data_IF_547101512313
#
_entry.id   IF_547101512313
#
_cell.length_a   1.000
_cell.length_b   1.000
_cell.length_c   1.000
_cell.angle_alpha   90.00
_cell.angle_beta   90.00
_cell.angle_gamma   90.00
#
_symmetry.space_group_name_H-M   'P 1'
#
loop_
_entity.id
_entity.type
_entity.pdbx_description
1 polymer ?
#
# COMPACT_ATOMS: atom_id res chain seq x y z
N UNK A 1 52.55 59.06 41.65
CA UNK A 1 52.43 57.52 42.23
C UNK A 1 50.37 58.01 42.01
N UNK A 2 50.23 56.15 42.32
CA UNK A 2 48.79 55.86 42.19
C UNK A 2 47.50 56.81 42.32
N UNK A 3 46.04 56.83 42.29
CA UNK A 3 45.45 55.88 41.68
C UNK A 3 44.22 56.55 40.94
N UNK A 4 43.41 55.28 40.47
CA UNK A 4 42.03 54.83 40.67
C UNK A 4 41.37 55.14 39.35
N UNK A 5 40.74 54.42 38.79
CA UNK A 5 39.48 53.81 38.41
C UNK A 5 38.80 55.15 37.09
N UNK A 6 38.32 54.35 36.33
CA UNK A 6 36.60 53.87 35.61
C UNK A 6 36.92 52.98 34.21
N UNK A 7 36.69 51.91 34.65
CA UNK A 7 35.57 50.81 34.73
C UNK A 7 34.30 51.83 33.46
N UNK A 8 34.39 51.46 32.21
CA UNK A 8 33.43 51.29 31.41
C UNK A 8 33.17 50.24 30.83
N UNK A 9 32.36 49.58 31.49
CA UNK A 9 31.73 47.78 30.51
C UNK A 9 31.08 48.40 29.52
N UNK A 10 31.41 47.96 28.66
CA UNK A 10 30.78 47.75 27.42
C UNK A 10 30.02 46.17 27.74
N UNK A 11 28.69 46.53 27.84
CA UNK A 11 27.61 45.10 27.51
C UNK A 11 27.21 45.11 26.16
N UNK A 12 27.74 43.77 26.09
CA UNK A 12 28.25 42.96 24.43
C UNK A 12 26.31 42.26 24.73
N UNK A 13 25.69 42.51 24.43
CA UNK A 13 23.91 41.94 24.48
C UNK A 13 24.09 40.68 23.87
N UNK A 14 24.67 39.24 23.65
CA UNK A 14 24.52 38.64 22.89
C UNK A 14 23.02 37.80 23.07
N UNK A 15 22.34 37.86 22.47
CA UNK A 15 20.80 36.92 22.22
C UNK A 15 21.16 35.46 21.68
N UNK A 16 21.13 34.68 23.29
CA UNK A 16 21.62 33.37 22.66
C UNK A 16 19.96 33.07 22.08
N UNK A 17 19.60 33.20 20.81
CA UNK A 17 18.52 32.38 20.63
C UNK A 17 19.19 30.94 20.62
N UNK A 18 17.89 29.99 21.36
CA UNK A 18 17.77 28.86 21.53
C UNK A 18 18.03 28.18 19.83
N UNK A 19 18.76 27.13 19.93
CA UNK A 19 19.12 26.19 18.92
C UNK A 19 17.86 25.69 18.90
N UNK A 20 17.24 25.16 17.56
CA UNK A 20 15.51 24.60 17.37
C UNK A 20 16.32 23.61 17.00
N UNK A 21 16.28 22.27 17.89
CA UNK A 21 16.11 21.29 18.12
C UNK A 21 15.45 20.52 16.87
N UNK A 22 16.31 20.10 15.40
CA UNK A 22 15.75 19.85 14.50
C UNK A 22 15.06 18.69 14.86
N UNK A 23 13.63 18.73 14.85
CA UNK A 23 12.75 17.73 15.17
C UNK A 23 13.27 16.36 14.06
N UNK A 24 12.87 15.18 14.09
CA UNK A 24 13.85 14.04 13.46
C UNK A 24 13.05 14.34 11.74
N UNK A 25 13.73 14.28 10.93
CA UNK A 25 12.67 13.99 9.79
C UNK A 25 12.27 13.02 9.57
N UNK A 26 11.40 12.86 8.64
CA UNK A 26 10.59 11.48 8.59
C UNK A 26 12.43 11.01 7.48
N UNK A 27 11.87 9.61 7.32
CA UNK A 27 13.36 9.01 6.75
C UNK A 27 12.76 9.28 5.34
N UNK A 28 13.46 10.14 4.21
CA UNK A 28 13.56 10.36 3.08
C UNK A 28 13.60 8.78 2.26
N UNK A 29 12.21 8.73 1.27
CA UNK A 29 12.75 7.57 0.57
C UNK A 29 13.65 7.96 -0.54
N UNK A 30 14.87 6.95 -0.02
CA UNK A 30 15.94 7.09 -0.99
C UNK A 30 15.53 7.31 -2.78
N UNK A 31 15.88 8.21 -3.15
CA UNK A 31 15.63 8.31 -5.01
C UNK A 31 15.42 7.05 -5.66
N UNK A 32 14.82 6.23 -6.15
CA UNK A 32 14.90 4.77 -7.15
C UNK A 32 14.73 3.50 -6.08
N UNK A 33 14.57 3.17 -4.63
CA UNK A 33 14.41 2.21 -4.83
C UNK A 33 12.50 2.31 -4.07
N UNK A 34 12.23 0.91 -3.94
CA UNK A 34 10.84 0.38 -3.35
C UNK A 34 10.49 1.10 -2.40
N UNK A 35 9.70 1.91 -1.86
CA UNK A 35 9.70 2.23 -0.52
C UNK A 35 8.27 2.14 0.11
N UNK A 36 8.15 2.27 0.75
CA UNK A 36 7.00 2.57 2.18
C UNK A 36 5.81 3.94 1.12
N UNK A 37 6.61 4.52 0.46
CA UNK A 37 5.19 5.66 -0.26
C UNK A 37 4.66 4.91 -1.33
N UNK A 38 5.83 3.80 -2.16
CA UNK A 38 5.16 2.92 -3.58
C UNK A 38 4.06 1.87 -2.47
N UNK A 39 4.54 1.70 -1.07
CA UNK A 39 3.47 0.77 -0.98
C UNK A 39 1.89 1.25 -0.26
N UNK A 40 2.29 2.55 0.56
CA UNK A 40 1.24 3.18 0.71
C UNK A 40 0.04 3.30 -0.28
N UNK A 41 0.88 3.76 -1.41
CA UNK A 41 0.14 4.03 -2.62
C UNK A 41 -0.44 2.82 -3.06
N UNK A 42 0.03 1.52 -3.37
CA UNK A 42 -0.34 -0.31 -3.69
C UNK A 42 -1.70 -0.13 -2.95
N UNK A 43 -1.51 -0.01 -1.54
CA UNK A 43 -2.26 -0.06 -0.41
C UNK A 43 -3.42 0.25 -0.92
N UNK A 44 -4.06 1.79 -1.56
CA UNK A 44 -5.41 2.14 -1.82
C UNK A 44 -5.74 1.89 -3.49
N UNK A 45 -5.15 0.90 -4.11
CA UNK A 45 -4.83 0.58 -5.31
C UNK A 45 -6.41 -0.57 -5.50
N UNK A 46 -7.38 -0.18 -6.29
CA UNK A 46 -8.18 -1.40 -6.69
C UNK A 46 -7.89 -2.27 -7.72
N UNK A 47 -7.44 -1.78 -8.94
CA UNK A 47 -7.08 -1.63 -10.41
C UNK A 47 -5.71 -2.43 -10.52
N UNK A 48 -5.11 -2.97 -11.58
CA UNK A 48 -4.18 -3.13 -12.04
C UNK A 48 -3.59 -2.11 -12.57
N UNK A 49 -3.73 -0.85 -13.16
CA UNK A 49 -2.99 -0.13 -13.74
C UNK A 49 -2.82 1.42 -12.30
N UNK A 50 -3.72 1.07 -11.66
CA UNK A 50 -3.49 2.16 -10.30
C UNK A 50 -2.07 1.30 -9.72
N UNK A 51 -1.76 0.53 -9.43
CA UNK A 51 -0.60 -0.60 -8.90
C UNK A 51 0.12 -0.41 -10.10
N UNK A 52 0.66 -0.22 -11.24
CA UNK A 52 1.62 -0.09 -12.45
C UNK A 52 2.00 1.41 -12.09
N UNK A 53 1.05 2.04 -11.80
CA UNK A 53 1.31 3.48 -12.13
C UNK A 53 1.73 3.79 -10.50
N UNK A 54 1.51 3.24 -9.30
CA UNK A 54 2.35 3.70 -7.85
C UNK A 54 3.77 2.84 -8.32
N UNK A 55 3.82 1.59 -8.36
CA UNK A 55 5.18 0.90 -8.90
C UNK A 55 6.19 1.60 -10.13
N UNK A 56 5.46 2.65 -10.88
CA UNK A 56 6.41 2.92 -12.27
C UNK A 56 6.76 4.71 -11.44
N UNK A 57 6.26 4.73 -10.22
CA UNK A 57 6.97 6.33 -9.60
C UNK A 57 8.19 5.77 -8.35
N UNK A 58 9.08 5.36 -9.14
CA UNK A 58 10.33 5.23 -8.45
C UNK A 58 10.88 3.92 -8.35
N UNK A 59 10.25 2.88 -8.25
CA UNK A 59 10.03 1.47 -8.17
C UNK A 59 10.60 0.85 -9.95
N UNK A 60 10.33 1.31 -10.80
CA UNK A 60 10.57 1.02 -12.14
C UNK A 60 11.98 0.15 -12.53
N UNK A 61 12.77 1.20 -12.28
CA UNK A 61 13.91 0.82 -12.76
C UNK A 61 14.98 -0.13 -11.96
N UNK A 62 14.10 -0.30 -10.42
CA UNK A 62 15.20 -1.14 -9.38
C UNK A 62 14.04 -2.58 -9.44
N UNK A 63 12.91 -2.26 -9.78
CA UNK A 63 12.58 -3.93 -10.06
C UNK A 63 12.89 -4.62 -11.38
N UNK A 64 12.59 -3.58 -11.97
CA UNK A 64 13.65 -4.38 -13.17
C UNK A 64 14.72 -4.96 -13.42
N UNK A 65 15.70 -4.35 -12.55
CA UNK A 65 16.98 -4.85 -12.66
C UNK A 65 16.82 -6.14 -11.87
N UNK A 66 15.88 -6.21 -10.65
CA UNK A 66 15.79 -7.09 -9.87
C UNK A 66 14.93 -8.44 -10.92
N UNK A 67 14.10 -8.61 -11.02
CA UNK A 67 13.67 -9.28 -12.39
C UNK A 67 14.67 -9.77 -13.11
N UNK A 68 15.40 -9.05 -13.67
CA UNK A 68 16.60 -9.03 -14.89
C UNK A 68 17.25 -10.05 -13.76
N UNK A 69 17.96 -9.80 -13.28
CA UNK A 69 19.05 -10.68 -12.35
C UNK A 69 18.07 -12.11 -11.97
N UNK A 70 17.30 -12.24 -11.40
CA UNK A 70 16.28 -13.57 -10.55
C UNK A 70 15.68 -14.12 -12.16
N UNK A 71 15.01 -13.60 -12.93
CA UNK A 71 15.04 -14.71 -14.50
C UNK A 71 16.40 -14.82 -15.25
N UNK A 72 17.97 -14.38 -14.87
CA UNK A 72 19.14 -14.86 -15.27
C UNK A 72 19.33 -15.73 -14.54
N UNK A 73 19.44 -15.78 -13.19
CA UNK A 73 19.44 -17.01 -12.33
C UNK A 73 18.77 -18.15 -12.10
N UNK A 74 17.73 -18.21 -12.92
CA UNK A 74 16.78 -19.07 -13.55
C UNK A 74 15.89 -19.76 -12.10
N UNK A 75 16.04 -18.45 -11.09
CA UNK A 75 15.37 -19.20 -9.56
C UNK A 75 13.95 -19.26 -10.08
N UNK A 76 13.00 -20.66 -9.17
CA UNK A 76 11.91 -20.39 -8.83
C UNK A 76 10.91 -19.17 -8.84
N UNK A 77 9.70 -19.06 -8.87
CA UNK A 77 8.47 -18.12 -8.17
C UNK A 77 9.14 -17.44 -6.61
N UNK A 78 8.80 -18.74 -5.88
CA UNK A 78 9.26 -18.44 -4.50
C UNK A 78 10.13 -19.27 -3.95
N UNK A 79 11.23 -19.20 -4.82
CA UNK A 79 12.68 -19.56 -4.34
C UNK A 79 13.08 -18.58 -3.47
N UNK A 80 13.20 -18.21 -2.39
CA UNK A 80 13.80 -16.88 -1.68
C UNK A 80 15.38 -17.37 -1.42
N UNK A 81 15.91 -18.46 -1.47
CA UNK A 81 17.14 -18.79 -1.78
C UNK A 81 18.14 -18.88 -2.58
N UNK A 82 17.83 -19.00 -3.48
CA UNK A 82 18.05 -18.66 -4.96
C UNK A 82 18.27 -16.99 -4.76
N UNK A 83 16.83 -16.52 -4.94
CA UNK A 83 17.24 -14.98 -4.79
C UNK A 83 18.40 -14.15 -4.01
N UNK A 84 18.56 -14.48 -2.93
CA UNK A 84 19.31 -14.07 -1.71
C UNK A 84 20.75 -14.56 -2.71
N UNK A 85 20.61 -15.43 -2.73
CA UNK A 85 22.72 -16.15 -3.26
C UNK A 85 23.03 -15.79 -4.59
N UNK A 86 22.09 -15.56 -5.81
CA UNK A 86 22.33 -15.14 -6.81
C UNK A 86 22.29 -13.44 -6.86
N UNK A 87 21.29 -12.88 -6.42
CA UNK A 87 20.55 -11.46 -6.43
C UNK A 87 20.52 -10.52 -5.16
N UNK A 88 21.31 -10.95 -4.47
CA UNK A 88 20.84 -10.40 -2.61
C UNK A 88 21.19 -8.68 -2.45
N UNK A 89 22.49 -8.53 -3.47
CA UNK A 89 22.97 -7.17 -3.65
C UNK A 89 21.97 -6.29 -4.17
N UNK A 90 21.52 -6.49 -5.60
CA UNK A 90 20.76 -5.72 -6.14
C UNK A 90 19.20 -6.32 -5.70
N UNK A 91 18.78 -6.95 -4.99
CA UNK A 91 17.41 -6.90 -3.78
C UNK A 91 17.80 -6.29 -3.25
N UNK A 92 18.73 -6.30 -2.44
CA UNK A 92 18.84 -4.70 -0.70
C UNK A 92 18.65 -3.37 -1.48
N UNK A 93 19.66 -3.32 -3.15
CA UNK A 93 19.43 -2.02 -3.51
C UNK A 93 18.06 -1.59 -4.31
N UNK A 94 17.50 -2.80 -4.56
CA UNK A 94 16.06 -2.65 -5.01
C UNK A 94 14.88 -1.66 -3.85
N UNK A 95 14.91 -2.31 -2.68
CA UNK A 95 14.05 -1.59 -1.71
C UNK A 95 14.55 -0.90 -0.77
N UNK A 96 13.66 -0.17 -0.03
CA UNK A 96 13.90 0.91 0.97
C UNK A 96 14.66 -0.18 2.64
N UNK A 97 15.74 0.31 2.65
CA UNK A 97 15.73 -0.37 3.70
C UNK A 97 15.03 -1.19 5.27
N UNK A 98 15.28 -2.08 5.83
CA UNK A 98 14.51 -2.35 6.96
C UNK A 98 14.42 -1.55 7.88
N UNK A 99 13.41 -1.20 8.28
CA UNK A 99 13.88 -0.03 9.68
C UNK A 99 14.26 -1.05 10.70
N UNK A 100 15.09 -0.19 11.66
CA UNK A 100 15.42 -0.44 12.64
C UNK A 100 14.93 -1.42 13.94
N UNK A 101 14.15 -1.26 14.15
CA UNK A 101 13.15 -1.53 14.64
C UNK A 101 11.86 -1.81 13.91
N UNK A 102 11.66 -3.48 13.49
CA UNK A 102 9.98 -3.60 12.91
C UNK A 102 9.22 -3.30 13.78
N UNK A 103 8.11 -2.89 13.41
CA UNK A 103 6.63 -3.24 14.21
C UNK A 103 6.16 -4.64 13.81
N UNK A 104 5.47 -4.70 15.02
CA UNK A 104 4.81 -5.80 14.84
C UNK A 104 3.88 -6.42 13.60
N UNK A 105 3.99 -7.26 13.25
CA UNK A 105 2.83 -7.95 12.18
C UNK A 105 1.30 -7.71 12.79
N UNK A 106 0.69 -7.10 12.50
CA UNK A 106 -1.00 -6.79 12.73
C UNK A 106 -1.55 -7.59 12.47
N UNK A 107 -2.10 -9.13 12.63
CA UNK A 107 -2.79 -10.26 11.93
C UNK A 107 -4.41 -9.46 11.28
N UNK A 108 -4.97 -9.28 12.23
CA UNK A 108 -6.04 -8.96 12.11
C UNK A 108 -6.89 -7.62 12.51
N UNK A 109 -6.70 -6.50 11.50
CA UNK A 109 -6.48 -4.94 12.75
C UNK A 109 -8.22 -4.78 12.85
N UNK A 110 -9.13 -5.76 11.96
CA UNK A 110 -10.48 -5.46 12.41
C UNK A 110 -11.54 -6.56 13.59
N UNK A 111 -10.02 -7.39 14.08
CA UNK A 111 -11.18 -7.84 14.81
C UNK A 111 -10.17 -7.81 16.45
N UNK A 112 -11.42 -8.07 17.97
CA UNK A 112 -10.61 -8.01 18.86
C UNK A 112 -10.64 -6.50 19.81
N UNK A 113 -9.98 -6.09 20.80
CA UNK A 113 -10.36 -5.13 21.64
C UNK A 113 -10.08 -3.94 21.41
N UNK A 114 -8.90 -4.26 19.79
CA UNK A 114 -8.35 -2.56 18.96
C UNK A 114 -9.11 -2.62 18.18
N UNK A 115 -10.19 -2.73 17.36
CA UNK A 115 -10.67 -3.07 16.40
C UNK A 115 -11.15 -1.87 15.88
N UNK A 116 -11.13 -1.04 15.00
CA UNK A 116 -11.24 0.58 14.31
C UNK A 116 -13.07 0.35 14.33
N UNK A 117 -13.52 1.48 15.06
CA UNK A 117 -14.76 1.49 15.20
C UNK A 117 -15.14 2.35 14.51
N UNK A 118 -16.39 2.14 13.55
CA UNK A 118 -17.11 3.00 12.41
C UNK A 118 -18.39 3.24 12.72
N UNK A 119 -18.88 4.17 11.99
CA UNK A 119 -20.65 3.81 11.92
C UNK A 119 -20.73 2.38 11.17
N UNK A 120 -21.96 1.86 11.59
CA UNK A 120 -22.41 0.53 11.44
C UNK A 120 -22.70 0.41 9.81
N UNK A 121 -22.49 -0.44 9.12
CA UNK A 121 -22.95 -0.59 7.79
C UNK A 121 -24.04 -1.30 7.86
N UNK A 122 -24.65 -1.41 6.37
CA UNK A 122 -26.05 -2.45 5.81
C UNK A 122 -25.40 -4.13 5.88
N UNK A 123 -26.34 -4.89 6.95
CA UNK A 123 -25.59 -6.32 6.69
C UNK A 123 -24.93 -6.89 5.45
N UNK A 124 -25.86 -6.27 4.23
CA UNK A 124 -25.45 -6.69 2.54
C UNK A 124 -24.21 -6.58 2.54
N UNK A 125 -23.56 -4.97 3.26
CA UNK A 125 -21.86 -5.06 2.91
C UNK A 125 -21.31 -6.08 3.64
N UNK A 126 -21.57 -6.64 5.22
CA UNK A 126 -20.05 -7.21 5.59
C UNK A 126 -20.06 -8.61 4.87
N UNK A 127 -18.54 -8.88 4.99
CA UNK A 127 -17.89 -10.10 4.78
C UNK A 127 -17.00 -9.64 3.87
N UNK A 128 -16.05 -11.02 3.56
CA UNK A 128 -15.11 -10.96 2.02
C UNK A 128 -15.40 -10.59 1.20
N UNK A 129 -15.34 -9.62 0.10
CA UNK A 129 -14.88 -9.90 -0.74
C UNK A 129 -14.03 -10.01 -1.81
N UNK A 130 -14.10 -10.18 -3.05
CA UNK A 130 -12.67 -10.71 -3.78
C UNK A 130 -12.84 -9.94 -5.23
N UNK A 131 -12.11 -9.57 -5.60
CA UNK A 131 -12.61 -8.56 -7.09
C UNK A 131 -12.25 -9.50 -7.78
N UNK A 132 -13.38 -9.55 -8.62
CA UNK A 132 -13.46 -10.54 -10.18
C UNK A 132 -13.64 -10.17 -11.52
N UNK A 133 -13.79 -8.77 -11.28
CA UNK A 133 -13.99 -8.01 -12.40
C UNK A 133 -13.24 -6.17 -12.36
N UNK A 134 -13.06 -5.43 -13.62
CA UNK A 134 -13.25 -4.12 -13.36
C UNK A 134 -13.25 -3.83 -14.61
N UNK A 135 -13.96 -2.96 -14.51
CA UNK A 135 -14.43 -2.01 -16.28
C UNK A 135 -13.23 -0.82 -16.18
N UNK A 136 -13.03 -0.99 -17.68
CA UNK A 136 -12.34 0.32 -18.42
C UNK A 136 -12.70 1.19 -18.04
N UNK A 137 -12.10 2.72 -17.51
CA UNK A 137 -12.96 4.25 -18.42
C UNK A 137 -12.79 4.45 -18.98
N UNK A 138 -14.36 4.95 -19.28
CA UNK A 138 -14.91 5.79 -20.56
C UNK A 138 -14.37 6.89 -20.96
N UNK A 139 -13.43 6.88 -21.80
CA UNK A 139 -12.82 8.22 -22.14
C UNK A 139 -12.51 7.87 -23.84
N UNK A 140 -13.45 8.95 -23.96
CA UNK A 140 -14.62 9.03 -25.66
C UNK A 140 -12.91 9.50 -26.05
N UNK A 141 -11.85 9.83 -25.78
CA UNK A 141 -10.87 10.86 -26.01
C UNK A 141 -9.35 9.94 -26.93
N UNK A 142 -9.32 9.66 -27.79
CA UNK A 142 -8.16 9.35 -28.52
C UNK A 142 -8.01 7.54 -28.95
N UNK A 143 -8.89 7.40 -30.13
CA UNK A 143 -8.13 6.09 -30.87
C UNK A 143 -7.02 5.88 -31.06
N UNK A 144 -6.59 5.27 -30.64
CA UNK A 144 -5.63 4.01 -31.58
C UNK A 144 -4.63 3.09 -30.53
N UNK A 145 -5.05 2.00 -30.18
CA UNK A 145 -4.87 1.08 -29.05
C UNK A 145 -5.36 0.86 -27.85
N UNK A 146 -6.42 0.30 -28.32
CA UNK A 146 -7.52 -0.46 -27.33
C UNK A 146 -6.53 -1.96 -27.49
N UNK A 147 -5.86 -2.09 -26.45
CA UNK A 147 -5.28 -3.45 -26.26
C UNK A 147 -6.86 -3.79 -25.54
N UNK A 148 -7.01 -4.65 -25.31
CA UNK A 148 -8.15 -5.95 -24.82
C UNK A 148 -6.88 -5.88 -23.39
N UNK A 149 -7.25 -5.12 -22.39
CA UNK A 149 -6.67 -5.21 -21.11
C UNK A 149 -7.08 -6.38 -20.21
N UNK A 150 -7.07 -8.05 -20.98
CA UNK A 150 -7.81 -8.69 -19.98
C UNK A 150 -7.08 -8.25 -18.34
N UNK A 151 -8.37 -8.31 -17.80
CA UNK A 151 -7.88 -8.22 -16.06
C UNK A 151 -7.08 -9.28 -15.52
N UNK A 152 -5.88 -8.70 -15.52
CA UNK A 152 -4.84 -10.31 -15.16
C UNK A 152 -4.79 -10.38 -14.35
N UNK A 153 -4.87 -12.02 -14.21
CA UNK A 153 -5.23 -12.92 -13.52
C UNK A 153 -4.25 -12.73 -12.34
N UNK A 154 -3.37 -11.95 -12.09
CA UNK A 154 -2.19 -12.02 -10.75
C UNK A 154 -2.49 -11.13 -9.48
N UNK A 155 -3.73 -10.47 -9.43
CA UNK A 155 -3.99 -9.96 -8.51
C UNK A 155 -4.92 -10.28 -7.91
N UNK A 156 -4.67 -11.54 -6.65
CA UNK A 156 -5.86 -11.21 -5.82
C UNK A 156 -6.11 -10.71 -4.75
N UNK A 157 -7.10 -9.76 -5.01
CA UNK A 157 -7.63 -8.39 -4.02
C UNK A 157 -8.90 -8.70 -3.00
N UNK A 158 -8.54 -8.50 -1.73
CA UNK A 158 -9.96 -8.80 -1.38
C UNK A 158 -10.22 -7.43 -0.18
N UNK A 159 -11.42 -7.01 -0.40
CA UNK A 159 -12.02 -6.21 0.53
C UNK A 159 -12.97 -6.79 1.77
N UNK A 160 -12.77 -6.92 3.00
CA UNK A 160 -13.06 -7.72 4.33
C UNK A 160 -13.68 -6.46 4.72
N UNK A 161 -15.13 -6.43 5.41
CA UNK A 161 -15.84 -5.38 6.11
C UNK A 161 -16.29 -6.43 7.01
N UNK A 162 -16.41 -5.34 8.43
CA UNK A 162 -17.04 -5.83 9.63
C UNK A 162 -18.02 -5.01 9.97
N UNK A 163 -19.17 -5.53 10.46
CA UNK A 163 -20.47 -5.05 11.16
C UNK A 163 -20.34 -3.68 11.78
N UNK A 164 -19.09 -3.74 12.36
CA UNK A 164 -18.70 -2.21 13.16
C UNK A 164 -18.23 -1.35 12.15
N UNK A 165 -18.28 -1.39 10.75
CA UNK A 165 -17.63 -0.78 9.81
C UNK A 165 -16.05 -0.43 9.85
N UNK A 166 -15.70 -1.56 10.37
CA UNK A 166 -13.91 -1.16 10.00
C UNK A 166 -14.12 -2.25 8.46
N UNK A 167 -12.26 -1.60 7.63
CA UNK A 167 -12.76 -2.77 6.23
C UNK A 167 -10.91 -2.84 6.49
N UNK A 168 -11.07 -3.77 5.58
CA UNK A 168 -9.39 -4.40 5.08
C UNK A 168 -9.59 -4.61 3.76
N UNK A 169 -8.60 -3.69 3.02
CA UNK A 169 -8.37 -3.69 1.50
C UNK A 169 -7.03 -4.70 2.03
N UNK A 170 -6.73 -5.70 0.82
CA UNK A 170 -5.77 -6.37 0.71
C UNK A 170 -5.41 -6.45 -0.91
N UNK A 171 -4.26 -6.22 -0.92
CA UNK A 171 -3.21 -6.73 -2.30
C UNK A 171 -2.25 -7.37 -2.66
N UNK A 172 -2.05 -8.47 -2.85
CA UNK A 172 -0.90 -9.52 -3.31
C UNK A 172 -0.48 -9.04 -4.30
N UNK A 173 1.09 -8.87 -3.80
CA UNK A 173 2.01 -8.65 -4.80
C UNK A 173 2.93 -9.63 -5.13
N UNK A 174 3.35 -10.85 -5.94
CA UNK A 174 4.11 -11.68 -6.23
C UNK A 174 5.05 -11.69 -6.93
N UNK A 175 5.67 -12.79 -7.30
CA UNK A 175 7.34 -12.54 -8.38
C UNK A 175 7.35 -12.35 -9.47
N UNK A 176 5.86 -12.22 -10.14
CA UNK A 176 5.89 -11.35 -11.68
C UNK A 176 5.85 -9.71 -11.45
N UNK A 177 5.64 -9.19 -9.85
CA UNK A 177 5.30 -7.88 -9.62
C UNK A 177 6.56 -7.64 -9.35
N UNK A 178 7.12 -8.45 -7.89
CA UNK A 178 8.28 -7.77 -7.09
C UNK A 178 9.44 -8.39 -8.01
N UNK A 179 9.82 -9.50 -8.53
CA UNK A 179 11.15 -10.65 -8.87
C UNK A 179 11.08 -11.46 -8.32
N UNK A 180 11.49 -12.69 -8.61
CA UNK A 180 11.01 -14.41 -8.12
C UNK A 180 11.85 -14.61 -6.55
N UNK A 181 11.31 -14.99 -6.02
CA UNK A 181 11.72 -15.18 -4.45
C UNK A 181 11.25 -13.92 -3.66
N UNK A 182 10.47 -13.07 -4.39
CA UNK A 182 10.02 -11.88 -3.44
C UNK A 182 8.10 -12.24 -3.31
N UNK A 183 7.62 -11.97 -2.58
CA UNK A 183 6.16 -11.80 -2.23
C UNK A 183 5.85 -10.61 -1.25
N UNK A 184 4.82 -9.45 -1.04
CA UNK A 184 4.03 -8.69 -0.48
C UNK A 184 2.93 -8.70 -0.20
N UNK A 185 2.08 -9.21 0.99
CA UNK A 185 1.14 -8.41 1.34
C UNK A 185 0.82 -7.38 1.78
N UNK A 186 0.48 -6.37 0.67
CA UNK A 186 -0.13 -4.98 1.03
C UNK A 186 -1.60 -4.72 1.36
N UNK A 187 -1.46 -3.97 2.39
CA UNK A 187 -2.97 -4.21 2.82
C UNK A 187 -3.30 -2.92 3.84
N UNK A 188 -4.63 -2.06 3.67
CA UNK A 188 -5.13 -0.79 3.84
C UNK A 188 -6.03 -1.08 5.01
N UNK A 189 -6.07 -0.78 5.98
CA UNK A 189 -7.25 -0.91 6.90
C UNK A 189 -7.93 0.67 7.44
N UNK A 190 -8.84 0.69 7.54
CA UNK A 190 -9.46 1.86 8.46
C UNK A 190 -11.11 1.61 8.41
N UNK A 191 -11.73 2.64 8.78
CA UNK A 191 -13.17 2.86 8.57
C UNK A 191 -14.28 3.06 7.47
N UNK A 192 -15.42 2.40 7.41
CA UNK A 192 -16.12 2.73 5.99
C UNK A 192 -17.16 4.31 6.74
N UNK A 193 -17.24 5.31 6.26
CA UNK A 193 -18.88 5.74 6.23
C UNK A 193 -19.24 6.28 4.99
N UNK A 194 -21.07 5.94 5.49
CA UNK A 194 -21.80 5.52 4.49
C UNK A 194 -22.00 6.91 3.89
N UNK A 195 -22.27 7.73 2.82
CA UNK A 195 -22.91 9.04 2.58
C UNK A 195 -24.20 9.00 1.62
N UNK A 196 -25.34 9.81 2.15
CA UNK A 196 -26.57 9.39 1.21
C UNK A 196 -27.03 7.58 1.64
N UNK A 197 -27.93 6.99 0.84
CA UNK A 197 -28.15 5.69 0.41
C UNK A 197 -26.96 5.00 -0.35
N UNK A 198 -26.52 5.60 -1.44
CA UNK A 198 -25.55 4.97 -1.88
C UNK A 198 -24.10 5.63 -2.05
N UNK A 199 -23.40 6.11 -1.16
CA UNK A 199 -22.35 6.66 -1.10
C UNK A 199 -21.03 5.92 -0.05
N UNK A 200 -20.50 5.73 -0.63
CA UNK A 200 -19.55 5.22 0.23
C UNK A 200 -18.15 5.59 0.61
N UNK A 201 -17.25 5.61 1.45
CA UNK A 201 -16.27 6.66 1.55
C UNK A 201 -15.25 5.36 2.52
N UNK A 202 -14.10 4.92 2.03
CA UNK A 202 -13.08 4.22 3.14
C UNK A 202 -11.83 5.32 3.32
N UNK A 203 -12.12 5.50 4.61
CA UNK A 203 -11.06 6.28 5.16
C UNK A 203 -9.93 5.49 5.81
N UNK A 204 -8.64 5.06 5.29
CA UNK A 204 -7.63 4.51 5.62
C UNK A 204 -7.15 4.55 6.79
N UNK A 205 -6.76 4.04 7.60
CA UNK A 205 -6.19 4.61 8.77
C UNK A 205 -4.54 4.29 9.04
N UNK A 206 -4.24 3.04 8.63
CA UNK A 206 -3.27 2.49 8.54
C UNK A 206 -3.05 1.69 8.29
N UNK A 207 -1.61 0.73 7.49
CA UNK A 207 -1.64 -0.63 6.69
C UNK A 207 -0.45 -0.99 7.22
N UNK A 208 0.14 -2.22 6.43
CA UNK A 208 1.37 -3.35 6.25
C UNK A 208 1.73 -3.74 5.13
N UNK A 209 2.71 -3.30 4.13
CA UNK A 209 2.93 -4.22 3.59
C UNK A 209 3.74 -5.67 4.06
N UNK A 210 3.66 -7.30 3.37
CA UNK A 210 4.39 -8.08 4.78
C UNK A 210 4.69 -9.24 3.86
N UNK A 211 5.72 -10.08 4.01
CA UNK A 211 6.04 -10.66 3.11
C UNK A 211 7.69 -10.62 2.96
N UNK A 212 7.90 -12.04 2.22
CA UNK A 212 9.28 -12.47 2.19
C UNK A 212 9.95 -11.12 0.69
N UNK A 213 11.13 -10.59 1.34
CA UNK A 213 12.22 -9.70 0.43
C UNK A 213 13.13 -10.14 0.44
N UNK A 214 13.98 -10.52 -0.57
CA UNK A 214 14.91 -11.09 -0.33
C UNK A 214 15.49 -11.96 0.52
N UNK A 215 14.56 -13.06 0.69
CA UNK A 215 14.77 -13.87 1.39
C UNK A 215 14.54 -13.53 3.09
N UNK A 216 14.04 -12.29 3.65
CA UNK A 216 13.66 -11.90 4.76
C UNK A 216 12.74 -11.87 4.64
N UNK A 217 11.87 -11.88 6.38
CA UNK A 217 10.64 -11.26 6.47
C UNK A 217 10.64 -9.82 6.75
N UNK A 218 9.57 -9.38 5.96
CA UNK A 218 9.47 -7.57 5.96
C UNK A 218 8.25 -7.59 6.64
N UNK A 219 8.03 -6.77 7.45
CA UNK A 219 7.01 -5.89 7.77
C UNK A 219 7.48 -4.17 7.60
N UNK A 220 6.56 -3.75 6.78
CA UNK A 220 7.13 -2.06 6.42
C UNK A 220 5.57 -1.97 6.79
N UNK A 221 5.47 -0.86 7.67
CA UNK A 221 4.51 -0.20 8.16
C UNK A 221 4.60 0.78 7.35
N UNK A 222 2.89 1.32 7.26
CA UNK A 222 2.46 2.14 6.33
C UNK A 222 1.75 3.69 6.94
N UNK A 223 1.33 3.38 8.19
CA UNK A 223 0.76 4.26 8.86
C UNK A 223 1.50 5.51 8.78
N UNK A 224 2.73 5.99 8.17
CA UNK A 224 3.41 7.15 7.77
C UNK A 224 2.64 7.44 6.25
N UNK A 225 2.16 6.58 5.57
CA UNK A 225 2.26 7.09 4.46
C UNK A 225 0.86 8.36 4.31
N UNK A 226 0.67 9.40 3.24
CA UNK A 226 -0.13 9.87 3.03
C UNK A 226 -1.92 9.15 2.08
N UNK A 227 -2.22 8.36 2.96
CA UNK A 227 -3.59 7.98 2.84
C UNK A 227 -4.22 8.94 2.24
N UNK A 228 -4.98 8.72 1.02
CA UNK A 228 -5.78 9.46 -0.14
C UNK A 228 -7.50 8.65 0.88
N UNK A 229 -7.93 7.96 1.10
CA UNK A 229 -8.88 6.94 1.02
C UNK A 229 -9.20 6.64 -0.72
N UNK A 230 -10.70 6.27 -0.36
CA UNK A 230 -11.24 5.95 -1.78
C UNK A 230 -12.71 6.62 -1.57
N UNK A 231 -13.57 7.33 -2.13
CA UNK A 231 -14.89 7.59 -2.25
C UNK A 231 -15.87 6.73 -3.83
N UNK A 232 -16.78 6.03 -3.27
CA UNK A 232 -17.46 5.52 -4.07
C UNK A 232 -19.04 5.08 -3.82
N UNK A 233 -19.14 5.27 -5.00
CA UNK A 233 -21.12 4.41 -4.94
C UNK A 233 -20.88 3.18 -5.05
N UNK A 234 -21.85 2.57 -4.02
CA UNK A 234 -22.32 1.35 -4.43
C UNK A 234 -22.97 0.37 -4.17
N UNK A 235 -23.08 -0.49 -4.97
CA UNK A 235 -24.79 -1.38 -4.97
C UNK A 235 -24.22 -2.95 -4.72
N UNK A 236 -25.46 -3.69 -3.99
CA UNK A 236 -24.65 -5.10 -4.12
C UNK A 236 -25.75 -5.86 -4.92
N UNK A 237 -25.21 -6.32 -6.12
CA UNK A 237 -26.57 -7.08 -6.62
C UNK A 237 -26.61 -8.91 -6.36
N UNK A 238 -27.89 -9.42 -6.31
CA UNK A 238 -28.34 -10.92 -6.17
C UNK A 238 -27.76 -10.94 -4.42
N UNK A 239 -27.25 -9.96 -3.41
CA UNK A 239 -26.14 -10.51 -2.58
C UNK A 239 -24.97 -11.43 -2.68
N UNK A 240 -24.34 -11.33 -3.67
CA UNK A 240 -22.81 -12.25 -4.20
C UNK A 240 -21.94 -11.46 -4.75
N UNK A 241 -22.57 -9.90 -5.66
CA UNK A 241 -21.67 -9.14 -6.27
C UNK A 241 -21.95 -7.84 -5.40
N UNK A 242 -21.00 -7.42 -5.09
CA UNK A 242 -20.11 -5.53 -4.72
C UNK A 242 -19.79 -5.26 -5.87
N UNK A 243 -20.59 -4.26 -6.38
CA UNK A 243 -19.73 -3.44 -7.47
C UNK A 243 -19.81 -1.77 -6.61
N UNK A 244 -18.56 -1.65 -6.79
CA UNK A 244 -18.11 -0.09 -6.54
C UNK A 244 -17.66 0.71 -7.68
N UNK A 245 -18.37 1.87 -8.02
CA UNK A 245 -18.07 2.86 -8.40
C UNK A 245 -17.54 4.37 -8.18
N UNK A 246 -16.31 4.32 -9.04
CA UNK A 246 -15.84 5.71 -8.72
C UNK A 246 -16.37 7.10 -9.35
N UNK A 247 -16.81 8.20 -8.84
CA UNK A 247 -17.90 9.09 -9.12
C UNK A 247 -17.10 9.72 -9.85
N UNK A 248 -17.53 10.66 -10.59
CA UNK A 248 -16.67 11.44 -11.89
C UNK A 248 -17.00 11.00 -13.14
N UNK A 249 -16.01 11.30 -14.07
CA UNK A 249 -16.04 11.21 -15.54
C UNK A 249 -15.67 9.77 -16.13
N UNK A 250 -15.07 9.22 -15.36
CA UNK A 250 -14.43 7.66 -15.99
C UNK A 250 -15.51 7.18 -15.51
N UNK A 251 -16.46 6.82 -14.51
CA UNK A 251 -16.69 5.98 -13.88
C UNK A 251 -16.71 4.39 -13.77
N UNK A 252 -15.48 4.63 -13.31
CA UNK A 252 -14.64 3.29 -13.17
C UNK A 252 -15.32 2.47 -12.27
N UNK A 253 -15.91 1.12 -12.50
CA UNK A 253 -16.34 0.22 -11.92
C UNK A 253 -15.48 -0.89 -11.40
N UNK A 254 -15.59 -1.76 -10.05
CA UNK A 254 -15.18 -2.52 -9.29
C UNK A 254 -16.09 -3.53 -9.06
N UNK A 255 -16.23 -4.70 -9.98
CA UNK A 255 -16.90 -5.69 -9.31
C UNK A 255 -16.52 -6.77 -8.43
N UNK A 256 -17.07 -6.81 -7.06
CA UNK A 256 -16.22 -8.01 -6.24
C UNK A 256 -17.36 -9.42 -6.04
N UNK A 257 -17.07 -10.48 -6.01
CA UNK A 257 -17.33 -11.92 -5.81
C UNK A 257 -17.89 -11.85 -4.15
N UNK A 258 -18.46 -12.29 -3.29
CA UNK A 258 -18.43 -12.54 -2.16
C UNK A 258 -17.96 -13.97 -2.00
N UNK A 259 -16.91 -13.72 -1.07
CA UNK A 259 -15.72 -15.45 -0.87
C UNK A 259 -16.86 -16.08 -0.05
N UNK A 260 -17.04 -17.25 -0.95
CA UNK A 260 -17.53 -18.46 -0.17
C UNK A 260 -16.94 -19.22 1.19
N UNK A 261 -17.44 -18.83 2.33
CA UNK A 261 -16.91 -19.91 3.39
C UNK A 261 -16.36 -21.55 2.86
N UNK A 262 -14.95 -21.38 3.08
CA UNK A 262 -14.49 -22.59 2.48
C UNK A 262 -13.76 -22.71 1.38
N UNK A 263 -13.71 -21.30 0.40
CA UNK A 263 -12.88 -21.66 -0.81
C UNK A 263 -11.56 -21.26 -0.62
N UNK A 264 -9.96 -22.46 -0.53
CA UNK A 264 -9.10 -21.88 -0.05
C UNK A 264 -8.72 -20.51 -1.14
N UNK A 265 -7.11 -19.80 -0.43
CA UNK A 265 -6.83 -18.89 -0.82
C UNK A 265 -6.41 -19.20 -2.06
N UNK A 266 -6.62 -18.04 -3.34
CA UNK A 266 -6.17 -18.76 -4.57
C UNK A 266 -5.28 -18.56 -4.95
N UNK A 267 -4.56 -19.87 -5.07
CA UNK A 267 -3.05 -20.08 -5.78
C UNK A 267 -2.89 -19.54 -6.85
N UNK A 268 -1.62 -18.99 -7.09
CA UNK A 268 -1.25 -17.94 -8.43
C UNK A 268 -1.32 -19.66 -9.44
N UNK A 269 -2.12 -19.44 -10.41
CA UNK A 269 -2.18 -20.40 -11.74
C UNK A 269 -0.82 -20.44 -11.77
N UNK A 270 -0.01 -21.22 -12.67
CA UNK A 270 1.56 -21.72 -12.92
C UNK A 270 1.41 -20.73 -14.21
#
# INVERSE_FOLDING_TARGET
MRPLRLLALLLVSAAALPAAGQAPQPPSTVAGVCGRTNWACVAECIDADCVDTCLREGCDRSLKRLKACTSKAECAPDDTQCAVKACGQTCEESFEPAPKSPEPRMENPCEGPQALQGAGVPKVLVGTWVLSAASLPDVEQGKEHRLEVQPRSDYARSLQVTPSGCFVLRTRLDSVTLGRGSMLDVRAWGTIELKDKKGLVLHTRDGQAVGPVCGKERVVPLSKGRFKGGEFTWLVEEKKSLILTVPGATRQTFQFEREKPGAPVPEPRP
#
